data_IF_939018586203
#
_entry.id   IF_939018586203
#
_cell.length_a   1.000
_cell.length_b   1.000
_cell.length_c   1.000
_cell.angle_alpha   90.00
_cell.angle_beta   90.00
_cell.angle_gamma   90.00
#
_symmetry.space_group_name_H-M   'P 1'
#
loop_
_entity.id
_entity.type
_entity.pdbx_description
1 polymer ?
#
# COMPACT_ATOMS: atom_id res chain seq x y z
N UNK A 1 29.60 -20.21 6.28
CA UNK A 1 28.83 -19.76 5.13
C UNK A 1 27.28 -20.26 6.27
N UNK A 2 26.54 -18.95 5.77
CA UNK A 2 25.35 -18.78 6.62
C UNK A 2 24.17 -19.22 5.78
N UNK A 3 23.77 -20.80 5.88
CA UNK A 3 22.86 -21.36 5.25
C UNK A 3 21.61 -20.58 5.16
N UNK A 4 21.35 -19.46 3.54
CA UNK A 4 19.98 -19.32 3.75
C UNK A 4 18.48 -19.57 3.31
N UNK A 5 18.04 -19.67 4.49
CA UNK A 5 16.61 -20.76 4.80
C UNK A 5 15.63 -19.60 3.87
N UNK A 6 14.35 -20.37 3.68
CA UNK A 6 12.92 -20.01 3.26
C UNK A 6 12.36 -20.10 4.46
N UNK A 7 11.64 -19.51 5.27
CA UNK A 7 10.80 -19.53 6.49
C UNK A 7 10.15 -18.71 6.24
N UNK A 8 8.29 -19.32 7.18
CA UNK A 8 7.05 -17.89 6.93
C UNK A 8 7.20 -17.33 8.19
N UNK A 9 7.19 -16.03 8.30
CA UNK A 9 7.01 -15.17 9.14
C UNK A 9 5.57 -14.73 9.25
N UNK A 10 4.38 -14.70 10.46
CA UNK A 10 3.22 -14.57 10.72
C UNK A 10 2.95 -12.87 10.03
N UNK A 11 2.32 -12.23 9.77
CA UNK A 11 1.69 -11.13 9.51
C UNK A 11 1.12 -10.19 10.11
N UNK A 12 0.55 -10.76 11.77
CA UNK A 12 0.28 -9.90 12.70
C UNK A 12 0.89 -9.12 13.35
N UNK A 13 0.76 -7.90 13.35
CA UNK A 13 1.54 -6.38 13.34
C UNK A 13 2.26 -6.04 13.08
N UNK A 14 2.54 -6.58 11.56
CA UNK A 14 3.22 -6.33 10.28
C UNK A 14 2.79 -5.61 8.83
N UNK A 15 3.48 -4.58 8.94
CA UNK A 15 3.21 -3.75 7.73
C UNK A 15 3.72 -4.57 6.39
N UNK A 16 2.82 -4.29 5.15
CA UNK A 16 3.62 -4.68 4.55
C UNK A 16 5.00 -3.52 3.66
N UNK A 17 3.96 -2.46 3.98
CA UNK A 17 5.31 -1.56 3.34
C UNK A 17 7.05 -1.74 4.19
N UNK A 18 6.46 -1.84 5.47
CA UNK A 18 7.53 -1.74 6.40
C UNK A 18 8.32 -3.14 5.98
N UNK A 19 7.73 -4.51 6.00
CA UNK A 19 8.41 -5.93 5.95
C UNK A 19 9.29 -5.97 4.38
N UNK A 20 8.54 -5.31 3.00
CA UNK A 20 9.22 -5.08 1.88
C UNK A 20 10.08 -4.73 1.44
N UNK A 21 9.92 -2.67 2.37
CA UNK A 21 11.14 -2.30 2.42
C UNK A 21 12.49 -2.43 3.41
N UNK A 22 12.23 -2.79 4.10
CA UNK A 22 13.43 -3.21 5.48
C UNK A 22 13.80 -4.52 5.57
N UNK A 23 13.38 -5.49 4.62
CA UNK A 23 13.83 -6.71 4.90
C UNK A 23 15.62 -7.16 5.16
N UNK A 24 15.51 -6.65 4.06
CA UNK A 24 16.95 -6.20 3.35
C UNK A 24 18.22 -5.25 3.99
N UNK A 25 17.18 -4.51 4.83
CA UNK A 25 18.48 -3.97 5.69
C UNK A 25 18.77 -4.40 7.15
N UNK A 26 18.19 -5.53 7.24
CA UNK A 26 18.21 -6.59 8.46
C UNK A 26 18.96 -7.60 7.98
N UNK A 27 18.79 -8.17 7.07
CA UNK A 27 19.03 -9.92 6.71
C UNK A 27 20.18 -9.41 5.11
N UNK A 28 20.15 -8.37 4.72
CA UNK A 28 21.03 -8.27 3.61
C UNK A 28 20.97 -7.73 2.26
N UNK A 29 21.71 -7.96 1.01
CA UNK A 29 20.95 -7.33 0.15
C UNK A 29 20.17 -8.21 -1.07
N UNK A 30 20.64 -10.03 -0.35
CA UNK A 30 20.06 -11.24 -1.22
C UNK A 30 18.87 -11.69 -0.49
N UNK A 31 18.24 -11.03 1.02
CA UNK A 31 16.96 -11.61 1.14
C UNK A 31 15.89 -10.31 0.44
N UNK A 32 14.47 -11.71 0.55
CA UNK A 32 13.95 -10.95 0.16
C UNK A 32 12.60 -11.42 0.94
N UNK A 33 11.85 -10.46 0.80
CA UNK A 33 10.65 -11.19 1.57
C UNK A 33 9.23 -10.96 0.26
N UNK A 34 7.88 -11.73 0.48
CA UNK A 34 7.00 -11.37 -0.54
C UNK A 34 5.73 -12.42 0.23
N UNK A 35 4.20 -11.37 0.65
CA UNK A 35 3.30 -11.65 0.65
C UNK A 35 3.06 -13.45 0.73
N UNK A 36 2.91 -14.24 1.68
CA UNK A 36 2.70 -15.43 1.81
C UNK A 36 2.03 -15.91 2.21
N UNK A 37 0.41 -16.93 2.03
CA UNK A 37 -0.30 -17.41 2.75
C UNK A 37 -0.31 -19.02 3.43
N UNK A 38 -0.13 -18.86 5.06
CA UNK A 38 0.65 -20.44 5.42
C UNK A 38 -0.76 -20.87 6.07
N UNK A 39 -1.10 -22.34 5.64
CA UNK A 39 -2.28 -22.77 6.45
C UNK A 39 -3.26 -21.68 6.61
N UNK A 40 -3.78 -20.93 5.94
CA UNK A 40 -5.10 -19.89 5.46
C UNK A 40 -4.85 -18.49 6.44
N UNK A 41 -3.26 -18.41 7.17
CA UNK A 41 -2.80 -17.41 8.09
C UNK A 41 -1.89 -16.62 6.85
N UNK A 42 -2.01 -15.29 7.37
CA UNK A 42 -1.48 -14.13 6.21
C UNK A 42 -0.36 -14.11 6.95
N UNK A 43 0.41 -14.03 6.08
CA UNK A 43 1.97 -13.68 6.57
C UNK A 43 3.29 -13.42 5.25
N UNK A 44 4.31 -13.47 5.51
CA UNK A 44 5.36 -13.29 4.72
C UNK A 44 6.32 -14.27 4.46
N UNK A 45 6.87 -14.73 3.28
CA UNK A 45 7.63 -15.62 3.07
C UNK A 45 8.91 -14.83 2.95
N UNK A 46 9.81 -15.08 4.06
CA UNK A 46 11.23 -14.75 3.77
C UNK A 46 12.49 -15.74 3.08
N UNK A 47 13.23 -15.04 2.30
CA UNK A 47 14.55 -16.06 1.91
C UNK A 47 15.71 -14.95 2.14
N UNK A 48 16.44 -15.94 3.31
CA UNK A 48 17.36 -15.23 3.87
C UNK A 48 17.81 -15.88 5.12
N UNK A 49 18.79 -14.94 5.92
CA UNK A 49 18.94 -15.59 7.54
C UNK A 49 17.69 -15.33 8.53
N UNK A 50 17.44 -16.34 8.93
CA UNK A 50 16.46 -16.55 10.53
C UNK A 50 16.73 -14.94 11.13
N UNK A 51 15.49 -14.34 10.94
CA UNK A 51 15.37 -12.97 12.01
C UNK A 51 15.33 -12.93 13.52
N UNK A 52 16.46 -12.42 14.13
CA UNK A 52 16.21 -12.19 15.56
C UNK A 52 15.04 -11.65 15.86
N UNK A 53 14.94 -11.90 17.13
CA UNK A 53 13.43 -11.32 18.14
C UNK A 53 13.32 -9.99 18.21
N UNK A 54 14.92 -9.55 18.52
CA UNK A 54 14.97 -8.10 18.76
C UNK A 54 14.83 -7.23 16.96
N UNK A 55 15.40 -8.18 15.65
CA UNK A 55 14.46 -7.78 14.57
C UNK A 55 13.24 -7.90 14.41
N UNK A 56 12.44 -9.06 15.10
CA UNK A 56 11.20 -9.01 14.47
C UNK A 56 10.46 -7.74 15.36
N UNK A 57 11.06 -7.31 16.46
CA UNK A 57 10.36 -6.45 17.67
C UNK A 57 10.61 -4.98 16.49
N UNK A 58 11.47 -4.75 16.30
CA UNK A 58 12.23 -3.44 15.75
C UNK A 58 11.43 -3.36 14.04
N UNK A 59 11.10 -4.57 13.85
CA UNK A 59 10.23 -4.30 12.53
C UNK A 59 8.39 -4.15 13.09
N UNK A 60 8.18 -4.82 13.57
CA UNK A 60 6.64 -4.37 14.57
C UNK A 60 6.44 -3.18 15.07
N UNK A 61 7.51 -2.36 15.59
CA UNK A 61 7.53 -0.90 16.56
C UNK A 61 7.34 -0.28 14.84
N UNK A 62 8.38 -0.61 13.95
CA UNK A 62 8.57 0.54 12.81
C UNK A 62 7.21 0.17 11.92
N UNK A 63 6.63 -1.20 11.84
CA UNK A 63 5.20 -1.16 11.59
C UNK A 63 3.99 -0.29 12.11
N UNK A 64 3.75 -0.39 13.32
CA UNK A 64 2.66 0.46 14.02
C UNK A 64 3.16 1.91 13.85
N UNK A 65 4.16 2.72 13.99
CA UNK A 65 4.66 3.89 13.22
C UNK A 65 4.26 4.16 12.02
N UNK A 66 4.69 3.35 10.95
CA UNK A 66 4.11 3.47 10.07
C UNK A 66 2.22 3.73 9.44
N UNK A 67 1.80 3.01 10.11
CA UNK A 67 0.41 2.50 10.22
C UNK A 67 -0.35 4.12 11.29
N UNK A 68 0.53 4.65 11.98
CA UNK A 68 0.05 5.67 12.76
C UNK A 68 0.28 6.65 11.95
N UNK A 69 1.43 7.17 10.95
CA UNK A 69 1.96 8.02 10.47
C UNK A 69 0.36 7.84 9.06
N UNK A 70 0.31 6.54 8.43
CA UNK A 70 -0.58 6.57 7.25
C UNK A 70 -2.32 6.80 7.69
N UNK A 71 -2.64 6.54 9.39
CA UNK A 71 -3.87 7.47 9.53
C UNK A 71 -3.70 8.94 10.10
N UNK A 72 -2.69 9.41 10.43
CA UNK A 72 -2.39 10.50 10.69
C UNK A 72 -2.88 11.64 9.31
N UNK A 73 -2.25 11.00 7.99
CA UNK A 73 -2.47 11.47 6.89
C UNK A 73 -3.75 11.51 5.95
N UNK A 74 -4.52 10.51 6.61
CA UNK A 74 -5.72 10.56 6.45
C UNK A 74 -6.65 11.38 7.02
N UNK A 75 -6.57 11.51 8.31
CA UNK A 75 -7.18 12.13 8.98
C UNK A 75 -7.05 13.63 7.94
N UNK A 76 -5.85 13.96 8.07
CA UNK A 76 -5.24 15.69 7.31
C UNK A 76 -5.86 15.87 6.22
N UNK A 77 -5.89 14.63 5.61
CA UNK A 77 -6.60 14.37 4.16
C UNK A 77 -7.87 15.17 3.93
N UNK A 78 -8.66 14.16 4.95
CA UNK A 78 -9.99 14.41 5.40
C UNK A 78 -10.56 15.45 6.11
N UNK A 79 -9.53 17.00 6.84
CA UNK A 79 -9.58 17.34 7.63
C UNK A 79 -9.13 18.82 6.83
N UNK A 80 -8.87 18.88 5.73
CA UNK A 80 -8.35 20.28 4.49
C UNK A 80 -9.78 20.20 3.97
N UNK A 81 -10.76 20.11 4.19
CA UNK A 81 -11.57 20.70 3.39
C UNK A 81 -12.12 22.57 3.38
N UNK A 82 -11.46 22.82 2.48
CA UNK A 82 -11.36 24.36 2.56
C UNK A 82 -10.65 25.11 1.59
N UNK A 83 -9.89 24.41 0.41
CA UNK A 83 -9.61 25.03 -0.27
C UNK A 83 -9.31 24.32 -1.84
N UNK A 84 -10.37 23.80 -2.66
CA UNK A 84 -10.33 23.94 -4.04
C UNK A 84 -9.16 22.79 -4.82
N UNK A 85 -9.81 22.08 -5.34
CA UNK A 85 -9.36 21.35 -6.84
C UNK A 85 -8.87 19.39 -6.35
N UNK A 86 -10.03 18.33 -6.24
CA UNK A 86 -9.93 17.46 -6.72
C UNK A 86 -8.98 16.35 -7.24
N UNK A 87 -8.19 15.39 -6.64
CA UNK A 87 -8.89 14.45 -7.04
C UNK A 87 -10.16 13.58 -5.41
N UNK A 88 -11.24 13.80 -5.72
CA UNK A 88 -11.77 12.91 -4.14
C UNK A 88 -11.66 11.58 -4.60
N UNK A 89 -11.03 10.84 -3.39
CA UNK A 89 -11.12 9.65 -3.47
C UNK A 89 -12.41 9.20 -3.17
N UNK A 90 -12.85 8.26 -3.94
CA UNK A 90 -14.24 7.47 -3.87
C UNK A 90 -14.14 7.17 -2.45
N UNK A 91 -15.58 7.66 -2.09
CA UNK A 91 -15.96 6.94 -0.82
C UNK A 91 -15.98 5.53 -0.37
N UNK A 92 -15.27 5.06 0.87
CA UNK A 92 -15.01 3.87 0.68
C UNK A 92 -16.22 2.49 0.51
N UNK A 93 -17.98 3.35 0.33
CA UNK A 93 -18.86 2.51 0.04
C UNK A 93 -19.32 2.98 -1.00
N UNK A 94 -18.63 3.83 -2.13
CA UNK A 94 -19.34 4.06 -3.29
C UNK A 94 -18.52 2.71 -4.67
N UNK A 95 -20.02 2.54 -5.25
CA UNK A 95 -19.40 1.31 -6.51
C UNK A 95 -19.10 2.30 -7.39
N UNK A 96 -17.71 1.41 -7.91
CA UNK A 96 -17.31 2.07 -8.81
C UNK A 96 -17.74 1.31 -10.26
N UNK A 97 -18.57 1.79 -11.15
CA UNK A 97 -18.20 1.92 -12.58
C UNK A 97 -17.89 1.35 -13.41
N UNK A 98 -17.50 0.12 -13.67
CA UNK A 98 -16.29 -0.23 -14.48
C UNK A 98 -16.75 -0.22 -15.59
N UNK A 99 -17.41 0.62 -15.90
CA UNK A 99 -17.98 1.14 -18.01
C UNK A 99 -18.71 1.74 -17.97
N UNK A 100 -18.11 3.45 -18.14
CA UNK A 100 -18.96 4.33 -18.82
C UNK A 100 -17.44 5.19 -20.19
N UNK A 101 -17.74 4.75 -21.14
CA UNK A 101 -17.02 5.07 -22.01
C UNK A 101 -17.88 7.01 -22.01
N UNK A 102 -16.56 7.83 -22.56
CA UNK A 102 -16.81 9.06 -22.49
C UNK A 102 -17.52 9.26 -23.36
N UNK A 103 -18.87 9.55 -22.68
CA UNK A 103 -19.58 10.65 -24.36
C UNK A 103 -19.01 11.82 -23.96
N UNK A 104 -18.25 11.96 -25.46
CA UNK A 104 -17.91 12.74 -26.26
C UNK A 104 -18.88 13.98 -26.11
N UNK A 105 -18.66 14.93 -25.10
CA UNK A 105 -19.78 16.10 -25.31
C UNK A 105 -19.59 16.62 -26.96
N UNK A 106 -20.59 16.57 -27.68
CA UNK A 106 -20.67 17.37 -29.25
C UNK A 106 -19.98 18.95 -28.70
N UNK A 107 -19.18 19.21 -29.29
CA UNK A 107 -18.56 20.70 -29.51
C UNK A 107 -19.74 21.30 -30.26
N UNK A 108 -20.57 22.29 -29.97
CA UNK A 108 -21.11 23.43 -30.80
C UNK A 108 -20.10 24.12 -31.24
N UNK A 109 -19.76 24.07 -32.23
CA UNK A 109 -19.40 25.22 -33.56
C UNK A 109 -20.03 24.51 -34.66
N UNK A 110 -21.74 24.24 -35.29
CA UNK A 110 -21.60 24.62 -36.75
C UNK A 110 -23.15 25.67 -36.86
N UNK A 111 -23.17 27.06 -37.07
CA UNK A 111 -24.06 27.33 -38.10
C UNK A 111 -24.35 28.94 -37.83
N UNK A 112 -23.53 29.50 -38.59
CA UNK A 112 -24.30 30.85 -38.81
C UNK A 112 -23.64 31.17 -40.25
N UNK A 113 -24.23 30.75 -41.48
CA UNK A 113 -23.92 31.56 -42.77
C UNK A 113 -25.24 31.32 -42.93
N UNK A 114 -25.45 32.48 -43.27
CA UNK A 114 -26.90 33.02 -44.29
C UNK A 114 -26.79 34.28 -43.70
N UNK A 115 -27.07 35.38 -44.33
CA UNK A 115 -27.26 35.91 -45.69
C UNK A 115 -26.67 37.66 -45.57
#
# INVERSE_FOLDING_TARGET
>A
MSREQQYWLPGFGLSRHIVLGHIQYFLGPNASARPFTYQGREGYLINGMPLTREQINDLAVMSREYERQEAARMITSAGVEGASGEPSEPYINELIPVNQRPRRRAHPYDNRRTR
#
